data_IF_235087836081
#
_entry.id   IF_235087836081
#
_cell.length_a   1.000
_cell.length_b   1.000
_cell.length_c   1.000
_cell.angle_alpha   90.00
_cell.angle_beta   90.00
_cell.angle_gamma   90.00
#
_symmetry.space_group_name_H-M   'P 1'
#
loop_
_entity.id
_entity.type
_entity.pdbx_description
1 polymer ?
#
# COMPACT_ATOMS: atom_id res chain seq x y z
N UNK A 1 -6.01 20.32 -5.36
CA UNK A 1 -6.03 19.39 -3.63
C UNK A 1 -5.01 17.99 -3.92
N UNK A 2 -3.45 18.10 -3.21
CA UNK A 2 -3.07 16.78 -3.70
C UNK A 2 -3.91 15.53 -2.37
N UNK A 3 -4.75 14.80 -2.75
CA UNK A 3 -5.17 13.71 -2.13
C UNK A 3 -4.04 13.28 -1.20
N UNK A 4 -3.61 13.51 -0.11
CA UNK A 4 -2.82 12.80 0.77
C UNK A 4 -2.99 11.42 0.35
N UNK A 5 -2.10 10.66 -0.21
CA UNK A 5 -2.12 9.16 -1.09
C UNK A 5 -2.37 8.02 0.54
N UNK A 6 -3.73 7.64 -0.01
CA UNK A 6 -4.45 7.20 1.43
C UNK A 6 -3.85 5.93 1.55
N UNK A 7 -3.13 5.66 2.57
CA UNK A 7 -2.23 4.54 3.53
C UNK A 7 -3.49 4.21 4.23
N UNK A 8 -4.53 3.06 3.72
CA UNK A 8 -5.98 2.84 4.64
C UNK A 8 -5.15 1.98 5.87
N UNK A 9 -3.62 1.66 5.69
CA UNK A 9 -3.19 0.44 6.90
C UNK A 9 -2.43 1.65 7.66
N UNK A 10 -2.58 3.36 7.43
CA UNK A 10 -2.13 3.73 8.70
C UNK A 10 -2.39 3.51 10.14
N UNK A 11 -1.57 3.53 11.12
CA UNK A 11 -2.56 3.39 12.66
C UNK A 11 -3.26 3.95 12.48
N UNK A 12 -3.68 5.38 12.41
CA UNK A 12 -4.98 5.99 12.29
C UNK A 12 -6.22 5.58 11.83
N UNK A 13 -6.12 5.01 10.15
CA UNK A 13 -7.02 4.67 10.11
C UNK A 13 -7.44 3.53 10.17
N UNK A 14 -6.44 2.79 10.72
CA UNK A 14 -6.65 1.27 11.55
C UNK A 14 -7.79 1.11 12.74
N UNK A 15 -7.10 2.48 13.44
CA UNK A 15 -8.14 2.87 14.71
C UNK A 15 -9.26 3.20 14.43
N UNK A 16 -9.82 4.14 13.47
CA UNK A 16 -10.95 4.30 13.01
C UNK A 16 -11.54 3.44 12.71
N UNK A 17 -11.09 2.54 11.80
CA UNK A 17 -11.66 0.66 10.92
C UNK A 17 -12.24 0.31 11.91
N UNK A 18 -11.23 -0.01 13.32
CA UNK A 18 -11.65 -0.80 14.31
C UNK A 18 -12.82 -0.23 15.52
N UNK A 19 -12.72 0.94 15.44
CA UNK A 19 -13.73 1.88 16.62
C UNK A 19 -15.14 1.29 15.61
N UNK A 20 -15.46 1.74 13.85
CA UNK A 20 -16.46 1.49 13.18
C UNK A 20 -16.58 -0.32 13.00
N UNK A 21 -15.76 -1.53 14.08
CA UNK A 21 -16.50 -2.71 14.18
C UNK A 21 -16.90 -2.50 15.20
N UNK A 22 -17.39 -1.84 15.92
CA UNK A 22 -18.05 -1.78 17.24
C UNK A 22 -19.56 -1.93 17.28
N UNK A 23 -20.09 -2.86 18.09
CA UNK A 23 -21.64 -3.14 17.16
C UNK A 23 -22.02 -4.04 15.99
N UNK A 24 -20.83 -4.28 15.69
CA UNK A 24 -21.23 -5.03 14.47
C UNK A 24 -21.52 -6.97 14.92
N UNK A 25 -22.04 -7.90 14.22
CA UNK A 25 -21.91 -9.70 14.19
C UNK A 25 -20.55 -9.57 13.90
N UNK A 26 -20.08 -10.28 14.39
CA UNK A 26 -19.07 -11.60 14.10
C UNK A 26 -18.61 -11.64 12.66
N UNK A 27 -19.84 -12.20 12.01
CA UNK A 27 -19.95 -12.40 10.77
C UNK A 27 -19.61 -11.35 9.47
N UNK A 28 -20.39 -9.66 10.42
CA UNK A 28 -19.91 -8.45 9.30
C UNK A 28 -18.64 -8.44 9.92
N UNK A 29 -18.08 -8.23 10.75
CA UNK A 29 -16.24 -8.16 11.24
C UNK A 29 -15.58 -8.54 9.76
N UNK A 30 -15.87 -10.03 10.29
CA UNK A 30 -15.05 -10.62 8.78
C UNK A 30 -15.11 -10.34 7.73
N UNK A 31 -16.54 -10.40 7.29
CA UNK A 31 -16.41 -9.04 5.91
C UNK A 31 -15.98 -8.28 5.81
N UNK A 32 -15.89 -6.90 6.81
CA UNK A 32 -15.32 -5.87 6.63
C UNK A 32 -13.23 -5.91 6.75
N UNK A 33 -13.25 -6.73 7.44
CA UNK A 33 -11.84 -7.13 7.66
C UNK A 33 -11.54 -7.67 5.94
N UNK A 34 -12.13 -8.26 5.67
CA UNK A 34 -11.47 -9.53 4.27
C UNK A 34 -11.96 -7.98 3.18
N UNK A 35 -13.09 -7.20 2.78
CA UNK A 35 -12.96 -5.82 1.99
C UNK A 35 -11.92 -4.62 2.53
N UNK A 36 -11.40 -4.74 3.77
CA UNK A 36 -10.25 -3.16 4.12
C UNK A 36 -9.11 -4.20 3.39
N UNK A 37 -8.71 -5.79 4.01
CA UNK A 37 -7.32 -5.65 2.93
C UNK A 37 -7.51 -5.80 1.82
N UNK A 38 -8.73 -6.46 0.73
CA UNK A 38 -8.55 -5.82 -0.75
C UNK A 38 -8.55 -4.66 -1.28
N UNK A 39 -9.22 -3.98 -0.57
CA UNK A 39 -9.15 -2.35 -0.50
C UNK A 39 -7.19 -2.23 -0.58
N UNK A 40 -6.83 -1.97 0.78
CA UNK A 40 -5.26 -1.74 0.84
C UNK A 40 -4.35 -2.56 -0.45
N UNK A 41 -5.08 -3.60 -1.02
CA UNK A 41 -4.03 -4.68 -1.67
C UNK A 41 -4.34 -3.47 -3.20
N UNK A 42 -5.20 -3.19 -2.77
CA UNK A 42 -6.00 -2.34 -4.54
C UNK A 42 -4.83 -0.68 -4.69
N UNK A 43 -5.08 -0.19 -3.19
CA UNK A 43 -4.55 1.10 -3.33
C UNK A 43 -3.17 0.57 -3.40
N UNK A 44 -2.26 0.16 -2.87
CA UNK A 44 -0.92 -0.54 -3.36
C UNK A 44 -0.62 -0.84 -4.61
N UNK A 45 -1.80 -1.66 -5.41
CA UNK A 45 -1.36 -1.58 -6.64
C UNK A 45 -1.53 -0.45 -7.11
N UNK A 46 -2.49 0.76 -7.45
CA UNK A 46 -2.43 1.40 -7.57
C UNK A 46 -0.72 2.66 -7.66
N UNK A 47 -0.87 2.78 -6.16
CA UNK A 47 0.58 3.09 -6.07
C UNK A 47 2.01 2.86 -6.97
N UNK A 48 2.09 1.53 -6.94
CA UNK A 48 2.98 0.88 -7.93
C UNK A 48 2.59 1.25 -9.29
N UNK A 49 1.32 1.26 -9.93
CA UNK A 49 0.78 1.59 -11.17
C UNK A 49 1.41 3.20 -11.49
N UNK A 50 1.38 3.87 -10.65
CA UNK A 50 1.14 5.39 -10.61
C UNK A 50 2.85 5.54 -10.97
N UNK A 51 3.76 4.50 -9.79
CA UNK A 51 5.19 4.71 -10.06
C UNK A 51 5.52 4.77 -11.43
N UNK A 52 5.36 3.59 -11.84
CA UNK A 52 5.41 2.95 -13.41
C UNK A 52 4.78 4.49 -14.66
N UNK A 53 4.21 4.96 -13.96
CA UNK A 53 3.68 5.87 -14.99
C UNK A 53 5.03 7.59 -14.68
N UNK A 54 4.65 7.51 -13.45
CA UNK A 54 6.62 8.50 -13.30
C UNK A 54 7.62 7.94 -14.26
N UNK A 55 8.00 7.19 -14.39
CA UNK A 55 9.20 6.62 -15.06
C UNK A 55 9.49 7.45 -16.23
N UNK A 56 8.51 7.87 -17.25
CA UNK A 56 8.58 8.74 -18.46
C UNK A 56 9.23 9.75 -18.41
N UNK A 57 8.59 10.53 -17.25
CA UNK A 57 8.67 11.88 -16.56
C UNK A 57 10.39 11.51 -15.86
N UNK A 58 10.57 10.53 -14.91
CA UNK A 58 12.15 10.46 -14.57
C UNK A 58 13.21 10.47 -15.91
N UNK A 59 13.00 9.66 -17.09
CA UNK A 59 13.58 9.83 -17.89
C UNK A 59 14.34 10.81 -18.71
N UNK A 60 13.71 12.39 -18.91
CA UNK A 60 13.70 13.57 -19.08
C UNK A 60 14.36 13.92 -18.41
N UNK A 61 14.49 14.14 -16.72
CA UNK A 61 15.09 14.52 -15.50
C UNK A 61 16.65 13.68 -15.63
N UNK A 62 16.58 12.25 -15.91
CA UNK A 62 17.88 11.60 -15.67
C UNK A 62 19.32 11.98 -16.81
N UNK A 63 18.77 12.80 -17.79
CA UNK A 63 19.76 13.64 -19.04
C UNK A 63 20.10 14.24 -18.73
N UNK A 64 19.78 15.08 -17.22
CA UNK A 64 20.44 16.23 -16.74
C UNK A 64 21.40 15.91 -15.22
N UNK A 65 22.61 15.62 -15.89
CA UNK A 65 23.47 15.43 -14.16
C UNK A 65 23.23 15.76 -13.34
N UNK A 66 22.50 17.68 -12.84
CA UNK A 66 22.51 17.94 -11.62
C UNK A 66 21.56 17.19 -10.83
N UNK A 67 20.48 16.43 -11.47
CA UNK A 67 19.29 15.80 -11.17
C UNK A 67 19.45 14.59 -10.21
N UNK A 68 20.59 13.43 -10.83
CA UNK A 68 20.90 12.62 -10.33
C UNK A 68 21.15 11.95 -8.70
N UNK A 69 21.15 13.10 -7.63
CA UNK A 69 21.97 12.62 -5.71
C UNK A 69 19.90 12.74 -5.77
N UNK A 70 19.24 13.98 -6.31
CA UNK A 70 17.84 13.75 -6.26
C UNK A 70 17.20 12.72 -6.24
N UNK A 71 16.81 12.41 -7.90
CA UNK A 71 16.41 11.08 -8.04
C UNK A 71 16.48 9.67 -7.53
N UNK A 72 18.27 9.74 -6.94
CA UNK A 72 18.45 8.37 -6.64
C UNK A 72 17.83 8.69 -5.15
N UNK A 73 17.85 9.89 -4.07
CA UNK A 73 17.41 9.94 -2.97
C UNK A 73 15.60 9.72 -2.77
N UNK A 74 15.03 9.86 -4.05
CA UNK A 74 13.56 9.85 -4.78
C UNK A 74 13.30 8.52 -4.69
N UNK A 75 14.29 7.42 -5.45
CA UNK A 75 14.27 6.04 -5.45
C UNK A 75 13.88 5.55 -4.41
N UNK A 76 15.21 5.65 -3.07
CA UNK A 76 15.29 4.87 -1.99
C UNK A 76 13.96 5.42 -0.90
N UNK A 77 13.58 6.55 -1.23
CA UNK A 77 12.19 6.75 -0.49
C UNK A 77 10.91 6.19 -0.35
N UNK A 78 10.68 6.06 -2.04
CA UNK A 78 10.20 5.72 -2.94
C UNK A 78 9.67 3.80 -2.62
N UNK A 79 11.04 3.44 -2.90
CA UNK A 79 11.48 1.75 -2.33
C UNK A 79 11.10 1.62 -1.34
N UNK A 80 11.09 2.73 0.15
CA UNK A 80 10.95 2.77 1.57
C UNK A 80 9.69 2.45 2.10
N UNK A 81 9.11 3.41 1.32
CA UNK A 81 7.33 3.64 1.12
C UNK A 81 6.42 2.46 0.52
N UNK A 82 6.73 1.28 -0.60
CA UNK A 82 6.23 0.76 -1.46
C UNK A 82 6.47 -1.02 0.07
N UNK A 83 7.84 -0.84 0.39
CA UNK A 83 8.19 -2.13 1.58
C UNK A 83 7.13 -1.90 2.77
N UNK A 84 7.51 -0.61 3.64
CA UNK A 84 6.78 -0.36 4.57
C UNK A 84 5.25 -0.76 4.21
N UNK A 85 4.27 0.14 2.89
CA UNK A 85 3.25 -0.53 2.78
C UNK A 85 2.60 -2.09 2.36
N UNK A 86 3.78 -2.89 1.73
CA UNK A 86 3.37 -4.12 1.65
C UNK A 86 3.60 -4.97 2.93
N UNK A 87 4.45 -4.79 4.05
CA UNK A 87 4.64 -5.03 5.20
C UNK A 87 3.49 -5.23 6.11
N UNK A 88 2.83 -3.53 5.97
CA UNK A 88 1.89 -3.40 7.06
C UNK A 88 0.31 -4.30 6.36
N UNK A 89 0.53 -4.05 5.18
CA UNK A 89 -0.70 -5.03 4.65
C UNK A 89 -0.54 -6.67 4.83
N UNK A 90 0.88 -7.33 4.97
CA UNK A 90 1.24 -8.47 5.59
C UNK A 90 0.94 -8.71 6.98
N UNK A 91 1.15 -7.84 7.84
CA UNK A 91 1.17 -7.82 9.14
C UNK A 91 -0.39 -7.90 9.34
N UNK A 92 -1.80 -6.83 8.69
CA UNK A 92 -2.68 -6.93 8.61
C UNK A 92 -3.33 -8.40 8.79
N UNK A 93 -2.72 -9.33 7.36
CA UNK A 93 -3.13 -10.52 7.44
C UNK A 93 -3.06 -11.43 7.95
N UNK A 94 -1.77 -11.58 8.89
CA UNK A 94 -1.07 -12.69 9.56
C UNK A 94 -1.76 -11.91 10.79
N UNK A 95 -2.06 -10.87 11.55
CA UNK A 95 -2.81 -10.90 12.84
C UNK A 95 -4.30 -10.62 12.36
N UNK A 96 -5.36 -10.99 11.59
CA UNK A 96 -6.56 -11.38 11.35
C UNK A 96 -6.46 -12.86 10.34
N UNK A 97 -5.42 -13.76 10.13
CA UNK A 97 -5.40 -14.77 9.71
C UNK A 97 -6.46 -15.78 10.27
N UNK A 98 -6.48 -15.94 11.59
CA UNK A 98 -7.57 -16.81 12.19
C UNK A 98 -9.09 -16.46 12.19
N UNK A 99 -9.39 -14.81 11.65
CA UNK A 99 -10.43 -14.34 11.44
C UNK A 99 -10.92 -14.45 10.23
N UNK A 100 -10.15 -14.59 9.14
CA UNK A 100 -10.73 -14.59 7.68
C UNK A 100 -10.82 -15.91 7.11
N UNK A 101 -10.46 -16.93 8.16
CA UNK A 101 -11.44 -18.15 7.62
C UNK A 101 -10.15 -18.64 6.66
N UNK A 102 -8.89 -18.12 6.20
CA UNK A 102 -8.26 -18.75 4.78
C UNK A 102 -8.43 -18.27 3.70
N UNK A 103 -8.68 -17.08 3.85
CA UNK A 103 -9.42 -16.22 3.03
C UNK A 103 -7.65 -16.04 1.87
N UNK A 104 -7.30 -16.36 0.39
CA UNK A 104 -6.40 -16.00 -0.09
C UNK A 104 -6.10 -14.03 -0.15
N UNK A 105 -5.10 -13.84 0.37
CA UNK A 105 -5.10 -12.51 -0.75
C UNK A 105 -3.81 -12.98 -1.83
N UNK A 106 -4.26 -11.51 -2.61
CA UNK A 106 -3.03 -11.81 -3.61
C UNK A 106 -2.20 -10.47 -4.14
N UNK A 107 -1.12 -10.50 -2.60
CA UNK A 107 -0.09 -9.09 -2.68
C UNK A 107 1.33 -9.86 -3.51
N UNK A 108 1.42 -11.13 -3.98
CA UNK A 108 2.52 -11.02 -4.51
C UNK A 108 2.92 -10.59 -6.69
N UNK A 109 1.85 -9.80 -6.04
CA UNK A 109 2.30 -9.02 -7.76
C UNK A 109 3.66 -7.61 -7.62
N UNK A 110 4.27 -8.48 -8.52
CA UNK A 110 5.63 -7.49 -8.94
C UNK A 110 6.57 -7.12 -7.63
N UNK A 111 7.76 -7.55 -7.82
CA UNK A 111 8.78 -6.73 -7.54
C UNK A 111 8.77 -5.96 -8.36
N UNK A 112 8.72 -4.64 -8.53
CA UNK A 112 8.94 -3.38 -9.18
C UNK A 112 10.32 -2.90 -9.04
N UNK A 113 10.58 -3.60 -10.24
CA UNK A 113 12.18 -2.65 -10.81
C UNK A 113 12.03 -1.84 -11.69
N UNK A 114 12.25 -0.86 -10.25
CA UNK A 114 12.52 0.37 -10.99
C UNK A 114 13.67 0.73 -11.54
N UNK A 115 14.26 -0.06 -13.15
CA UNK A 115 14.96 0.56 -13.86
C UNK A 115 14.32 1.63 -14.54
#
# INVERSE_FOLDING_TARGET
MIEQQQDSLSPEKLQLFIAGLSGLSREEIVKAKSLYIRNAISEYRAMVETLKSFRVVHLFFALIPIFWPFIYAQKRSTDAQLRLARERIRNAIDVWKDDLRGEKFDLDDQEVSTW
#
